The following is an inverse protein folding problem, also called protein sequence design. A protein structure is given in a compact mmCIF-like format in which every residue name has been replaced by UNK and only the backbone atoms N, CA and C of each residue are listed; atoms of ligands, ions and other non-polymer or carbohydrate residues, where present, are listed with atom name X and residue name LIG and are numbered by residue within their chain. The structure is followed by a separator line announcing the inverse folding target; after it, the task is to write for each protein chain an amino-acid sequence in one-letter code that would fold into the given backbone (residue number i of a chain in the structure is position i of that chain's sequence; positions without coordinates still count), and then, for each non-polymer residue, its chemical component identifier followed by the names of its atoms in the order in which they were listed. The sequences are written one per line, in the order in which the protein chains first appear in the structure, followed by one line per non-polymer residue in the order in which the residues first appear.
data_IF_580428211650
#
_entry.id   IF_580428211650
#
_cell.length_a   1.000
_cell.length_b   1.000
_cell.length_c   1.000
_cell.angle_alpha   90.00
_cell.angle_beta   90.00
_cell.angle_gamma   90.00
#
_symmetry.space_group_name_H-M   'P 1'
#
loop_
_entity.id
_entity.type
_entity.pdbx_description
1 polymer ?
#
# COMPACT_ATOMS: atom_id res chain seq x y z
N UNK A 1 -12.26 -3.21 11.22
CA UNK A 1 -11.63 -2.53 10.01
C UNK A 1 -10.48 -1.44 10.20
N UNK A 2 -10.92 -0.36 11.28
CA UNK A 2 -9.27 0.26 11.85
C UNK A 2 -8.49 0.02 12.47
N UNK A 3 -8.50 -1.34 13.16
CA UNK A 3 -7.61 -1.81 13.94
C UNK A 3 -6.81 -2.78 12.75
N UNK A 4 -7.11 -2.87 12.00
CA UNK A 4 -6.36 -3.74 10.98
C UNK A 4 -5.31 -2.61 9.95
N UNK A 5 -5.81 -1.72 9.38
CA UNK A 5 -5.29 -0.30 8.95
C UNK A 5 -3.83 0.06 9.91
N UNK A 6 -4.50 0.05 11.32
CA UNK A 6 -3.29 0.86 12.06
C UNK A 6 -2.44 -0.27 12.12
N UNK A 7 -2.98 -1.50 12.46
CA UNK A 7 -1.55 -2.67 12.30
C UNK A 7 -0.93 -2.54 11.06
N UNK A 8 -1.46 -2.62 9.69
CA UNK A 8 -0.62 -1.78 8.93
C UNK A 8 0.52 -0.64 8.85
N UNK A 9 -0.15 -0.33 9.45
CA UNK A 9 0.48 1.54 9.10
C UNK A 9 1.68 1.09 10.02
N UNK A 10 1.91 0.77 11.17
CA UNK A 10 2.94 0.43 12.34
C UNK A 10 3.97 -0.89 11.80
N UNK A 11 3.07 -1.84 10.88
CA UNK A 11 4.16 -2.74 10.74
C UNK A 11 5.05 -2.43 9.60
N UNK A 12 4.25 -1.25 8.19
CA UNK A 12 4.95 -0.36 7.56
C UNK A 12 6.02 0.37 7.77
N UNK A 13 5.47 1.34 8.87
CA UNK A 13 6.57 2.12 9.27
C UNK A 13 7.73 0.94 10.19
N UNK A 14 7.61 0.35 10.70
CA UNK A 14 8.67 -0.74 11.35
C UNK A 14 9.65 -1.14 10.34
N UNK A 15 9.04 -1.56 9.33
CA UNK A 15 9.58 -2.04 8.13
C UNK A 15 10.90 -0.99 7.79
N UNK A 16 10.11 0.10 7.49
CA UNK A 16 10.65 1.45 6.75
C UNK A 16 11.68 2.10 7.78
N UNK A 17 11.78 2.16 9.20
CA UNK A 17 12.74 2.43 9.98
C UNK A 17 13.59 1.38 10.22
N UNK A 18 13.94 -0.04 9.79
CA UNK A 18 14.77 -0.89 9.69
C UNK A 18 15.35 -0.78 8.54
N UNK A 19 14.78 -0.25 7.34
CA UNK A 19 15.94 -0.17 6.08
C UNK A 19 16.14 0.75 5.87
N UNK A 20 15.93 1.95 6.71
CA UNK A 20 16.46 3.34 6.51
C UNK A 20 17.93 3.27 7.70
N UNK A 21 17.73 2.49 8.92
CA UNK A 21 18.67 2.00 9.24
C UNK A 21 19.83 1.28 8.64
N UNK A 22 19.37 0.41 7.96
CA UNK A 22 20.24 -0.33 7.31
C UNK A 22 21.17 0.58 6.11
N UNK A 23 20.22 1.41 5.45
CA UNK A 23 21.01 2.53 4.49
C UNK A 23 21.74 3.05 4.73
N UNK A 24 21.37 4.00 6.08
CA UNK A 24 22.00 4.90 6.88
C UNK A 24 23.61 3.84 7.26
N UNK A 25 23.29 2.85 7.93
CA UNK A 25 24.16 1.92 8.68
C UNK A 25 25.78 1.34 7.11
N UNK A 26 24.60 1.11 6.02
CA UNK A 26 25.84 0.67 4.83
C UNK A 26 25.85 2.04 3.87
N UNK A 27 26.01 3.31 4.38
CA UNK A 27 26.02 4.25 3.43
C UNK A 27 25.16 4.34 1.95
N UNK A 28 23.82 3.63 2.17
CA UNK A 28 23.91 3.44 0.69
C UNK A 28 22.34 4.57 0.80
N UNK A 29 22.73 5.57 -0.80
CA UNK A 29 21.57 6.46 -1.04
C UNK A 29 20.68 5.71 -2.25
N UNK A 30 20.55 4.10 -2.48
CA UNK A 30 20.17 3.86 -3.30
C UNK A 30 18.38 4.27 -3.29
N UNK A 31 18.33 3.38 -1.77
CA UNK A 31 16.57 3.48 -2.40
C UNK A 31 16.16 4.82 -1.79
N UNK A 32 17.22 5.66 -1.01
CA UNK A 32 16.46 7.36 -1.11
C UNK A 32 16.14 7.87 -2.44
N UNK A 33 17.32 7.45 -3.75
CA UNK A 33 17.34 8.03 -4.97
C UNK A 33 16.11 6.92 -5.80
N UNK A 34 15.78 6.00 -5.99
CA UNK A 34 15.10 4.74 -6.01
C UNK A 34 13.76 5.16 -6.01
N UNK A 35 13.45 5.53 -4.80
CA UNK A 35 11.86 5.94 -3.93
C UNK A 35 11.43 7.07 -4.59
N UNK A 36 12.53 8.65 -4.33
CA UNK A 36 12.18 9.88 -4.94
C UNK A 36 12.17 10.13 -6.09
N UNK A 37 12.55 9.22 -6.96
CA UNK A 37 12.13 8.97 -8.47
C UNK A 37 11.21 8.49 -9.13
N UNK A 38 10.78 7.42 -8.54
CA UNK A 38 9.73 6.73 -9.12
C UNK A 38 8.71 6.35 -7.62
N UNK A 39 8.35 6.80 -6.83
CA UNK A 39 7.86 5.89 -5.41
C UNK A 39 6.33 6.64 -6.65
N UNK A 40 5.58 8.05 -6.72
CA UNK A 40 4.61 8.00 -7.46
C UNK A 40 4.21 7.24 -8.75
N UNK A 41 4.77 7.21 -9.14
CA UNK A 41 5.12 5.66 -10.55
C UNK A 41 4.60 4.44 -10.10
N UNK A 42 5.05 4.08 -8.64
CA UNK A 42 5.28 2.43 -8.41
C UNK A 42 3.89 2.35 -7.99
N UNK A 43 3.53 3.55 -6.61
CA UNK A 43 1.93 3.77 -6.43
C UNK A 43 0.88 3.61 -7.09
N UNK A 44 1.21 4.16 -8.37
CA UNK A 44 -0.16 4.08 -9.25
C UNK A 44 0.03 2.93 -10.35
N UNK A 45 1.07 2.69 -10.37
CA UNK A 45 0.96 1.03 -11.23
C UNK A 45 0.72 0.14 -10.24
N UNK A 46 0.62 -0.33 -9.03
CA UNK A 46 0.26 -1.14 -7.99
C UNK A 46 -1.53 -0.43 -8.02
N UNK A 47 -1.92 0.40 -7.88
CA UNK A 47 -3.13 0.99 -7.86
C UNK A 47 -3.45 -0.18 -9.00
N UNK A 48 -3.45 0.14 -10.22
CA UNK A 48 -3.86 -0.66 -11.63
C UNK A 48 -4.16 -1.71 -11.28
N UNK A 49 -3.08 -2.81 -10.83
CA UNK A 49 -2.32 -4.13 -10.54
C UNK A 49 -4.16 -4.37 -9.73
N UNK A 50 -3.95 -3.92 -8.40
CA UNK A 50 -5.07 -3.96 -7.41
C UNK A 50 -6.58 -3.75 -7.93
N UNK A 51 -6.54 -2.48 -8.64
CA UNK A 51 -7.94 -2.39 -9.27
C UNK A 51 -8.03 -3.83 -10.20
N UNK A 52 -7.17 -4.34 -11.34
CA UNK A 52 -7.86 -4.90 -12.33
C UNK A 52 -8.37 -6.81 -11.54
N UNK A 53 -6.67 -6.99 -10.52
CA UNK A 53 -7.35 -7.93 -9.37
C UNK A 53 -8.53 -8.00 -8.87
N UNK A 54 -9.11 -7.28 -8.85
CA UNK A 54 -10.07 -6.77 -7.95
C UNK A 54 -11.43 -7.08 -8.79
N UNK A 55 -10.89 -6.45 -9.84
CA UNK A 55 -12.44 -6.41 -11.25
C UNK A 55 -12.48 -8.43 -11.42
N UNK A 56 -11.17 -8.85 -11.65
CA UNK A 56 -11.29 -10.75 -11.94
C UNK A 56 -12.14 -11.47 -10.42
N UNK A 57 -11.95 -10.35 -9.32
CA UNK A 57 -12.46 -11.09 -8.12
C UNK A 57 -14.21 -11.03 -7.66
N UNK A 58 -14.71 -9.87 -8.34
CA UNK A 58 -15.60 -9.53 -8.43
C UNK A 58 -16.47 -10.17 -9.34
N UNK A 59 -16.11 -10.38 -10.87
CA UNK A 59 -16.47 -11.00 -11.37
C UNK A 59 -16.95 -12.39 -11.40
N UNK A 60 -15.65 -13.27 -10.77
CA UNK A 60 -16.21 -14.74 -9.77
C UNK A 60 -17.26 -14.97 -8.71
N UNK A 61 -16.99 -13.39 -7.94
CA UNK A 61 -18.25 -13.44 -7.13
C UNK A 61 -19.75 -13.42 -7.46
N UNK A 62 -19.81 -12.19 -8.71
CA UNK A 62 -20.91 -11.95 -9.25
C UNK A 62 -21.64 -13.89 -10.09
N UNK A 63 -20.63 -13.85 -10.50
CA UNK A 63 -21.07 -15.76 -11.07
C UNK A 63 -21.46 -16.60 -10.02
N UNK A 64 -20.93 -16.50 -8.59
CA UNK A 64 -21.42 -16.97 -7.62
C UNK A 64 -22.78 -17.47 -7.53
N UNK A 65 -22.81 -15.82 -7.07
CA UNK A 65 -23.79 -15.03 -6.61
C UNK A 65 -25.37 -15.24 -7.75
N UNK A 66 -25.07 -15.29 -9.11
CA UNK A 66 -26.10 -15.62 -9.98
C UNK A 66 -26.26 -17.19 -10.18
N UNK A 67 -25.35 -18.03 -9.64
CA UNK A 67 -25.50 -19.29 -9.54
C UNK A 67 -26.05 -20.06 -8.39
N UNK A 68 -24.92 -19.33 -6.87
CA UNK A 68 -25.86 -19.75 -6.05
C UNK A 68 -26.83 -19.10 -5.43
N UNK A 69 -26.96 -17.99 -5.19
CA UNK A 69 -28.01 -16.69 -4.35
C UNK A 69 -26.67 -16.31 -3.03
N UNK A 70 -26.82 -15.35 -2.53
CA UNK A 70 -26.94 -14.87 -1.39
C UNK A 70 -25.38 -13.73 -1.48
N UNK A 71 -26.03 -12.99 -2.09
CA UNK A 71 -25.10 -11.57 -2.31
C UNK A 71 -25.25 -10.53 -1.23
N UNK A 72 -25.32 -11.35 0.10
CA UNK A 72 -25.39 -10.15 1.41
C UNK A 72 -24.38 -10.66 1.99
N UNK A 73 -23.79 -12.48 1.42
CA UNK A 73 -22.75 -12.96 2.42
C UNK A 73 -20.92 -12.18 1.88
N UNK A 74 -21.80 -11.96 0.82
CA UNK A 74 -20.39 -11.14 -0.24
C UNK A 74 -20.42 -8.89 -0.06
N UNK A 75 -20.88 -8.73 1.41
CA UNK A 75 -20.88 -7.32 1.28
C UNK A 75 -19.60 -7.22 2.07
N UNK A 76 -18.85 -8.00 3.05
CA UNK A 76 -17.57 -7.64 3.66
C UNK A 76 -16.69 -7.54 2.72
N UNK A 77 -16.79 -8.49 1.91
CA UNK A 77 -15.38 -8.63 0.43
C UNK A 77 -15.83 -7.13 -0.07
N UNK A 78 -16.56 -7.01 -0.59
CA UNK A 78 -17.05 -5.73 -1.31
C UNK A 78 -16.52 -4.62 -0.59
N UNK A 79 -16.86 -4.31 0.96
CA UNK A 79 -16.76 -3.15 1.62
C UNK A 79 -14.88 -3.05 1.67
N UNK A 80 -14.39 -4.43 1.85
CA UNK A 80 -12.88 -4.52 2.07
C UNK A 80 -12.20 -4.51 0.88
N UNK A 81 -12.41 -4.53 -0.26
CA UNK A 81 -12.16 -3.98 -1.59
C UNK A 81 -12.11 -2.52 -2.25
N UNK A 82 -13.27 -1.57 -2.08
CA UNK A 82 -12.97 -0.04 -1.81
C UNK A 82 -12.48 -0.27 -0.68
N UNK A 83 -12.14 -0.31 0.73
CA UNK A 83 -11.06 0.47 1.63
C UNK A 83 -9.95 -0.09 0.90
N UNK A 84 -9.68 -0.99 0.54
CA UNK A 84 -8.07 -1.41 0.07
C UNK A 84 -7.55 0.00 -1.76
N UNK A 85 -8.86 0.16 -2.24
CA UNK A 85 -8.15 1.37 -3.20
C UNK A 85 -8.06 2.88 -2.63
N UNK A 86 -9.20 2.88 -1.40
CA UNK A 86 -8.93 4.01 -0.53
C UNK A 86 -7.66 4.54 -0.10
N UNK A 87 -7.15 3.09 0.75
CA UNK A 87 -6.37 3.42 1.25
C UNK A 87 -4.71 3.46 0.08
N UNK A 88 -4.74 2.87 -1.32
CA UNK A 88 -4.01 3.15 -1.89
C UNK A 88 -3.89 4.80 -2.55
N UNK A 89 -5.32 5.14 -3.21
CA UNK A 89 -5.04 6.51 -3.13
C UNK A 89 -4.46 7.36 -2.09
N UNK A 90 -5.18 7.26 -0.99
CA UNK A 90 -4.47 8.09 0.03
C UNK A 90 -2.89 7.88 0.38
N UNK A 91 -2.42 6.63 0.02
CA UNK A 91 -1.06 6.71 0.08
C UNK A 91 -0.22 7.30 -1.57
N UNK A 92 -0.79 7.46 -2.10
CA UNK A 92 -0.66 8.49 -3.44
C UNK A 92 -0.53 9.49 -2.95
N UNK A 93 -1.76 10.18 -2.57
CA UNK A 93 -2.16 11.34 -1.97
C UNK A 93 -0.86 11.97 -0.60
N UNK A 94 -0.23 10.70 0.15
CA UNK A 94 0.79 10.96 1.19
C UNK A 94 1.98 11.33 0.51
N UNK A 95 2.44 10.49 -0.93
CA UNK A 95 3.71 10.08 -1.29
C UNK A 95 3.94 11.62 -1.74
N UNK A 96 3.17 12.23 -2.70
CA UNK A 96 2.73 13.32 -3.27
C UNK A 96 3.02 15.20 -2.18
N UNK A 97 2.68 14.88 -1.07
CA UNK A 97 2.96 15.82 0.23
C UNK A 97 4.14 15.35 0.67
N UNK A 98 4.48 14.37 1.29
CA UNK A 98 5.82 13.73 1.58
C UNK A 98 7.36 14.53 0.94
N UNK A 99 7.22 14.42 -0.89
CA UNK A 99 7.76 14.83 -1.54
C UNK A 99 8.11 16.25 -1.64
N UNK A 100 6.52 16.50 -1.49
CA UNK A 100 6.36 18.41 -1.32
C UNK A 100 7.07 19.17 -0.21
N UNK A 101 6.76 18.72 0.64
CA UNK A 101 7.29 18.47 2.11
C UNK A 101 8.88 18.78 2.28
N UNK A 102 9.62 17.26 1.77
CA UNK A 102 11.04 16.85 1.61
C UNK A 102 12.13 18.21 1.20
N UNK A 103 11.45 18.82 0.31
CA UNK A 103 11.74 19.90 -0.61
C UNK A 103 11.95 20.96 -0.42
N UNK A 104 11.49 21.28 0.79
CA UNK A 104 11.04 22.71 1.50
C UNK A 104 12.59 23.07 2.44
N UNK A 105 12.98 24.69 1.91
CA UNK A 105 14.08 24.30 2.48
C UNK A 105 13.71 24.88 4.64
N UNK A 106 12.51 24.77 4.70
CA UNK A 106 12.37 24.82 5.88
C UNK A 106 12.29 23.57 7.11
N UNK A 107 12.26 22.79 6.06
CA UNK A 107 12.42 21.22 6.88
C UNK A 107 13.86 20.61 7.02
N UNK A 108 14.62 21.30 5.98
CA UNK A 108 16.00 20.69 5.77
C UNK A 108 16.89 21.45 7.30
N UNK A 109 16.17 22.61 7.88
CA UNK A 109 16.86 23.04 8.93
C UNK A 109 16.51 22.11 10.57
N UNK A 110 15.97 21.16 10.51
CA UNK A 110 15.04 20.38 11.72
C UNK A 110 15.61 19.14 11.65
N UNK A 111 16.44 19.16 12.84
CA UNK A 111 17.14 17.81 13.19
C UNK A 111 16.10 16.84 13.41
N UNK A 112 16.99 15.43 12.57
CA UNK A 112 16.34 14.54 12.31
C UNK A 112 15.29 14.56 11.41
N UNK A 113 14.74 15.63 10.88
CA UNK A 113 13.90 15.57 9.71
C UNK A 113 13.99 14.69 8.77
N UNK A 114 15.30 14.39 8.14
CA UNK A 114 15.39 13.81 7.07
C UNK A 114 15.36 12.53 7.36
N UNK A 115 15.57 12.06 8.52
CA UNK A 115 15.21 10.40 8.71
C UNK A 115 14.18 10.00 8.68
N UNK A 116 13.12 11.01 9.68
CA UNK A 116 11.51 10.93 9.87
C UNK A 116 11.55 10.81 8.23
N UNK A 117 11.40 11.72 7.31
CA UNK A 117 10.68 11.61 6.08
C UNK A 117 11.48 10.49 5.28
N UNK A 118 12.49 9.72 5.28
CA UNK A 118 12.99 8.67 4.65
C UNK A 118 11.99 7.41 5.37
N UNK A 119 11.72 7.72 6.64
CA UNK A 119 11.16 6.11 7.08
C UNK A 119 9.24 6.63 6.34
N UNK A 120 9.03 7.42 6.68
CA UNK A 120 7.96 7.99 6.16
C UNK A 120 7.84 7.33 4.61
N UNK A 121 8.78 7.74 3.44
CA UNK A 121 8.54 7.34 2.00
C UNK A 121 8.76 6.04 1.95
N UNK A 122 9.19 4.85 2.54
CA UNK A 122 10.26 3.70 2.67
C UNK A 122 8.82 3.37 3.20
N UNK A 123 7.84 3.38 4.29
CA UNK A 123 6.43 3.29 5.19
C UNK A 123 5.83 3.26 4.07
N UNK A 124 5.45 4.47 3.47
CA UNK A 124 4.25 4.40 2.42
C UNK A 124 4.79 3.34 0.96
N UNK A 125 6.32 3.15 0.62
CA UNK A 125 5.88 2.37 -0.34
C UNK A 125 6.25 0.62 0.52
N UNK A 126 6.45 0.35 1.46
CA UNK A 126 6.19 -0.78 1.97
C UNK A 126 4.54 -1.36 2.29
N UNK A 127 4.20 -0.08 2.62
CA UNK A 127 2.33 -0.12 3.03
C UNK A 127 1.91 -1.10 1.94
N UNK A 128 1.91 -0.01 0.93
CA UNK A 128 1.58 -0.21 -0.47
C UNK A 128 1.61 -1.99 -1.21
N UNK A 129 2.56 -2.43 -1.14
CA UNK A 129 3.28 -3.64 -0.96
C UNK A 129 2.62 -4.87 -0.35
N UNK A 130 1.79 -4.60 0.90
CA UNK A 130 1.44 -5.32 1.61
C UNK A 130 -0.12 -5.24 1.16
N UNK A 131 -0.42 -3.99 0.99
CA UNK A 131 -2.15 -3.94 0.07
C UNK A 131 -1.93 -5.24 -0.92
N UNK A 132 -0.77 -4.86 -1.64
CA UNK A 132 -0.78 -5.87 -2.77
C UNK A 132 -0.81 -7.03 -2.73
N UNK A 133 -0.01 -7.66 -1.58
CA UNK A 133 -0.23 -8.55 -1.40
C UNK A 133 -0.95 -9.06 -0.34
N UNK A 134 -1.94 -8.82 0.58
CA UNK A 134 -3.27 -9.23 0.62
C UNK A 134 -4.37 -9.16 -0.44
N UNK A 135 -4.25 -8.46 -1.45
CA UNK A 135 -5.10 -8.79 -2.65
C UNK A 135 -4.98 -10.16 -3.47
N UNK A 136 -3.37 -10.19 -3.83
CA UNK A 136 -2.82 -11.06 -4.24
C UNK A 136 -3.38 -12.82 -3.80
N UNK A 137 -2.98 -12.53 -2.09
CA UNK A 137 -3.44 -13.63 -1.03
C UNK A 137 -4.98 -13.76 -1.08
N UNK A 138 -5.59 -12.79 -1.74
CA UNK A 138 -7.54 -12.71 -1.75
C UNK A 138 -7.49 -13.54 -3.24
N UNK A 139 -7.49 -13.62 -3.79
CA UNK A 139 -7.24 -13.78 -5.43
C UNK A 139 -6.98 -15.33 -5.23
N UNK A 140 -6.23 -15.95 -4.91
CA UNK A 140 -5.27 -17.27 -5.14
C UNK A 140 -6.28 -17.92 -4.17
N UNK A 141 -6.95 -17.56 -2.71
CA UNK A 141 -8.17 -18.01 -2.18
C UNK A 141 -9.20 -18.21 -3.21
N UNK A 142 -9.40 -17.78 -3.81
CA UNK A 142 -11.10 -17.55 -4.47
C UNK A 142 -11.01 -18.74 -5.76
N UNK A 143 -9.34 -18.60 -6.45
CA UNK A 143 -9.11 -19.86 -7.39
C UNK A 143 -9.08 -21.27 -7.14
N UNK A 144 -8.72 -21.25 -5.66
CA UNK A 144 -7.97 -22.62 -5.01
C UNK A 144 -9.67 -23.27 -4.31
N UNK A 145 -10.52 -21.79 -5.01
CA UNK A 145 -12.02 -22.24 -4.21
C UNK A 145 -12.52 -23.85 -5.35
N UNK A 146 -12.17 -24.94 -5.20
CA UNK A 146 -13.09 -26.15 -5.26
C UNK A 146 -14.15 -25.91 -5.12
N UNK A 147 -15.77 -25.61 -5.80
CA UNK A 147 -16.84 -25.64 -5.52
C UNK A 147 -17.67 -27.26 -5.17
#
# INVERSE_FOLDING_TARGET
MIGHVVKTIFVALGIGFVAELTNSWLGSEFLHKFLSQNLVTILIALLAINATTMGIVLTKVREMVDSKGGASCFKRTREQMLLSIKEQIALIVIAVVLFSIKGSAHVIAIENAELLLNVLTIGVFSYSLLVLYDTAKSVLIIIDFDG
#
